data_IF_674820603067
#
_entry.id   IF_674820603067
#
_cell.length_a   1.000
_cell.length_b   1.000
_cell.length_c   1.000
_cell.angle_alpha   90.00
_cell.angle_beta   90.00
_cell.angle_gamma   90.00
#
_symmetry.space_group_name_H-M   'P 1'
#
loop_
_entity.id
_entity.type
_entity.pdbx_description
1 polymer ?
#
# COMPACT_ATOMS: atom_id res chain seq x y z
N UNK A 1 -5.70 12.52 -26.63
CA UNK A 1 -5.85 11.19 -25.38
C UNK A 1 -4.56 11.22 -24.86
N UNK A 2 -4.08 11.63 -23.42
CA UNK A 2 -2.37 11.32 -23.08
C UNK A 2 -3.03 9.93 -22.84
N UNK A 3 -1.39 8.95 -23.19
CA UNK A 3 -1.42 7.55 -22.65
C UNK A 3 -1.50 6.95 -21.23
N UNK A 4 -1.99 6.57 -20.54
CA UNK A 4 -1.80 6.44 -19.43
C UNK A 4 -0.66 5.69 -18.99
N UNK A 5 0.01 4.84 -19.69
CA UNK A 5 0.77 4.36 -19.45
C UNK A 5 2.08 4.87 -19.78
N UNK A 6 2.39 6.06 -20.57
CA UNK A 6 3.30 6.37 -21.06
C UNK A 6 3.71 8.06 -19.98
N UNK A 7 2.53 8.64 -19.21
CA UNK A 7 2.22 9.67 -18.61
C UNK A 7 2.32 9.59 -16.74
N UNK A 8 2.44 8.02 -16.52
CA UNK A 8 2.67 7.55 -15.07
C UNK A 8 3.91 7.19 -14.81
N UNK A 9 4.79 8.23 -14.83
CA UNK A 9 5.81 7.83 -13.72
C UNK A 9 5.61 8.10 -12.36
N UNK A 10 5.05 6.88 -11.25
CA UNK A 10 4.64 7.53 -9.91
C UNK A 10 6.06 7.86 -9.46
N UNK A 11 6.77 9.13 -10.09
CA UNK A 11 7.84 9.26 -9.52
C UNK A 11 7.83 10.54 -8.30
N UNK A 12 6.47 10.92 -8.90
CA UNK A 12 6.53 12.40 -8.01
C UNK A 12 5.32 12.67 -7.06
N UNK A 13 5.09 12.87 -5.69
CA UNK A 13 4.62 13.14 -4.75
C UNK A 13 3.94 14.23 -4.88
N UNK A 14 4.77 15.50 -5.45
CA UNK A 14 4.71 16.74 -5.41
C UNK A 14 3.18 17.17 -6.13
N UNK A 15 2.38 16.53 -6.04
CA UNK A 15 0.76 17.51 -6.92
C UNK A 15 0.58 18.15 -6.14
N UNK A 16 0.02 19.10 -6.74
CA UNK A 16 -1.30 20.12 -6.52
C UNK A 16 -2.16 19.57 -5.25
N UNK A 17 -2.17 20.45 -4.49
CA UNK A 17 -3.42 20.16 -3.66
C UNK A 17 -4.68 20.59 -4.06
N UNK A 18 -5.46 19.73 -3.92
CA UNK A 18 -7.15 19.97 -4.46
C UNK A 18 -7.80 20.85 -3.39
N UNK A 19 -8.33 21.48 -3.32
CA UNK A 19 -9.70 21.99 -2.54
C UNK A 19 -10.94 22.01 -3.28
N UNK A 20 -11.71 22.11 -1.97
CA UNK A 20 -13.59 22.28 -2.47
C UNK A 20 -14.30 21.48 -3.61
N UNK A 21 -14.72 21.61 -4.18
CA UNK A 21 -15.42 20.88 -5.60
C UNK A 21 -13.97 20.25 -6.27
N UNK A 22 -13.32 20.61 -6.56
CA UNK A 22 -12.07 20.10 -7.24
C UNK A 22 -11.16 18.59 -6.57
N UNK A 23 -11.34 19.01 -5.20
CA UNK A 23 -11.18 17.69 -4.35
C UNK A 23 -12.26 16.96 -4.27
N UNK A 24 -13.52 17.38 -4.05
CA UNK A 24 -14.82 16.17 -4.35
C UNK A 24 -14.51 15.21 -5.37
N UNK A 25 -14.43 16.38 -7.34
CA UNK A 25 -14.32 15.69 -8.62
C UNK A 25 -12.96 14.64 -8.33
N UNK A 26 -11.98 14.76 -7.81
CA UNK A 26 -11.73 13.69 -7.85
C UNK A 26 -11.24 12.91 -7.16
N UNK A 27 -12.10 13.02 -5.75
CA UNK A 27 -12.36 12.14 -5.31
C UNK A 27 -13.22 10.80 -5.62
N UNK A 28 -14.53 11.49 -6.34
CA UNK A 28 -15.62 10.87 -7.15
C UNK A 28 -14.72 10.07 -8.29
N UNK A 29 -13.82 10.13 -8.59
CA UNK A 29 -12.45 9.15 -9.83
C UNK A 29 -12.16 7.64 -8.63
N UNK A 30 -12.29 7.77 -7.53
CA UNK A 30 -12.06 6.45 -6.85
C UNK A 30 -13.16 5.90 -6.27
N UNK A 31 -13.63 5.42 -7.73
CA UNK A 31 -15.29 4.65 -7.59
C UNK A 31 -14.68 3.30 -7.62
N UNK A 32 -15.76 2.39 -7.83
CA UNK A 32 -15.53 0.87 -7.85
C UNK A 32 -15.27 0.38 -9.03
N UNK A 33 -14.84 0.99 -10.44
CA UNK A 33 -13.78 0.35 -11.58
C UNK A 33 -12.24 0.81 -11.35
N UNK A 34 -12.42 2.08 -10.58
CA UNK A 34 -10.64 2.41 -10.68
C UNK A 34 -10.41 1.41 -9.47
N UNK A 35 -10.96 1.15 -8.66
CA UNK A 35 -10.44 -0.34 -7.12
C UNK A 35 -10.39 -1.52 -7.90
N UNK A 36 -11.38 -1.81 -9.00
CA UNK A 36 -11.54 -2.77 -9.74
C UNK A 36 -10.06 -3.49 -11.06
N UNK A 37 -9.68 -2.05 -11.39
CA UNK A 37 -8.67 -2.14 -12.35
C UNK A 37 -7.11 -1.38 -12.47
N UNK A 38 -6.95 -0.97 -10.98
CA UNK A 38 -5.59 -0.84 -10.85
C UNK A 38 -4.64 -1.93 -11.22
N UNK A 39 -3.56 -1.52 -12.15
CA UNK A 39 -2.46 -2.31 -12.33
C UNK A 39 -1.68 -2.63 -11.12
N UNK A 40 -1.20 -3.90 -11.60
CA UNK A 40 0.15 -4.51 -10.43
C UNK A 40 1.16 -3.48 -11.09
N UNK A 41 2.27 -3.34 -9.79
CA UNK A 41 3.57 -2.90 -9.62
C UNK A 41 4.33 -3.93 -10.45
N UNK A 42 5.37 -4.18 -11.16
CA UNK A 42 5.74 -5.01 -11.78
C UNK A 42 6.48 -5.75 -10.50
N UNK A 43 7.11 -7.49 -10.64
CA UNK A 43 7.57 -8.08 -9.50
C UNK A 43 6.98 -8.09 -8.16
N UNK A 44 5.70 -7.17 -8.43
CA UNK A 44 4.69 -7.39 -6.76
C UNK A 44 4.13 -8.89 -6.85
N UNK A 45 3.04 -9.27 -7.74
CA UNK A 45 2.81 -10.75 -8.33
C UNK A 45 3.66 -11.53 -7.44
N UNK A 46 4.82 -11.61 -8.29
CA UNK A 46 5.96 -12.88 -7.76
C UNK A 46 6.20 -12.48 -6.51
N UNK A 47 6.73 -11.74 -6.19
CA UNK A 47 7.07 -11.65 -4.66
C UNK A 47 6.06 -11.88 -3.37
N UNK A 48 4.87 -11.68 -3.83
CA UNK A 48 3.96 -12.39 -2.90
C UNK A 48 3.42 -13.86 -3.09
N UNK A 49 3.74 -14.41 -4.40
CA UNK A 49 4.11 -15.55 -4.68
C UNK A 49 4.79 -16.17 -4.07
N UNK A 50 6.05 -15.74 -3.95
CA UNK A 50 7.31 -16.23 -3.31
C UNK A 50 7.07 -16.23 -2.00
N UNK A 51 6.40 -15.40 -0.98
CA UNK A 51 6.53 -15.19 0.55
C UNK A 51 5.03 -16.42 0.50
N UNK A 52 3.64 -16.78 -0.19
CA UNK A 52 2.90 -17.58 0.20
C UNK A 52 3.56 -18.95 -0.69
N UNK A 53 4.68 -19.20 -1.31
CA UNK A 53 5.17 -19.97 -1.48
C UNK A 53 6.03 -20.75 -0.26
N UNK A 54 6.88 -19.59 0.82
CA UNK A 54 7.20 -20.01 1.94
C UNK A 54 6.64 -20.38 3.27
N UNK A 55 5.20 -20.69 3.45
CA UNK A 55 4.21 -20.21 4.03
C UNK A 55 3.35 -19.20 5.10
N UNK A 56 3.78 -18.09 4.01
CA UNK A 56 3.45 -16.78 4.64
C UNK A 56 1.46 -16.90 4.09
N UNK A 57 0.78 -16.49 4.98
CA UNK A 57 -0.58 -15.81 4.90
C UNK A 57 -0.52 -14.29 4.42
N UNK A 58 -0.77 -13.98 3.10
CA UNK A 58 -0.96 -12.08 2.96
C UNK A 58 -2.19 -11.74 2.87
N UNK A 59 -2.71 -10.57 4.04
CA UNK A 59 -3.56 -10.13 4.04
C UNK A 59 -3.59 -8.50 3.08
N UNK A 60 -4.40 -8.16 2.64
CA UNK A 60 -4.06 -6.49 1.94
C UNK A 60 -5.16 -5.98 2.86
N UNK A 61 -4.53 -4.81 3.64
CA UNK A 61 -4.65 -3.28 4.96
C UNK A 61 -4.58 -2.38 3.98
N UNK A 62 -5.93 -1.99 3.51
CA UNK A 62 -6.02 -0.62 2.51
C UNK A 62 -7.01 0.39 3.35
N UNK A 63 -6.35 1.72 2.87
CA UNK A 63 -6.85 2.85 3.46
C UNK A 63 -7.93 3.51 2.73
N UNK A 64 -9.03 2.32 1.80
CA UNK A 64 -9.99 2.79 1.44
C UNK A 64 -11.24 2.91 1.96
N UNK A 65 -12.19 2.80 1.27
CA UNK A 65 -13.73 2.62 2.22
C UNK A 65 -14.44 1.14 2.21
N UNK A 66 -14.91 0.89 2.83
CA UNK A 66 -15.60 -0.47 3.20
C UNK A 66 -16.23 -0.57 2.07
N UNK A 67 -17.37 0.00 1.26
CA UNK A 67 -18.30 -0.38 -0.30
C UNK A 67 -17.19 -0.69 -1.34
N UNK A 68 -15.54 -0.12 -1.29
CA UNK A 68 -14.66 -0.83 -2.06
C UNK A 68 -13.89 -1.93 -1.81
N UNK A 69 -13.84 -2.27 -0.29
CA UNK A 69 -13.18 -4.06 -0.45
C UNK A 69 -13.38 -4.84 -1.02
N UNK A 70 -14.38 -5.14 -1.56
CA UNK A 70 -15.06 -6.35 -2.78
C UNK A 70 -14.11 -6.13 -4.37
N UNK A 71 -14.32 -4.95 -4.74
CA UNK A 71 -13.92 -4.06 -5.91
C UNK A 71 -12.27 -4.55 -5.62
N UNK A 72 -11.51 -4.19 -4.54
CA UNK A 72 -10.23 -4.34 -4.45
C UNK A 72 -9.81 -5.70 -4.11
N UNK A 73 -10.88 -6.58 -3.75
CA UNK A 73 -10.47 -8.27 -3.74
C UNK A 73 -10.06 -8.54 -4.96
N UNK A 74 -11.41 -8.34 -5.91
CA UNK A 74 -11.30 -8.68 -7.17
C UNK A 74 -10.04 -8.38 -8.36
N UNK A 75 -9.60 -6.99 -8.22
CA UNK A 75 -8.37 -6.60 -8.87
C UNK A 75 -7.30 -7.21 -8.26
N UNK A 76 -7.11 -7.44 -7.19
CA UNK A 76 -6.10 -8.15 -6.94
C UNK A 76 -5.76 -9.99 -7.43
N UNK A 77 -6.83 -10.37 -7.04
CA UNK A 77 -7.33 -11.78 -7.62
C UNK A 77 -7.05 -11.70 -9.16
N UNK A 78 -7.93 -10.97 -9.94
CA UNK A 78 -7.88 -10.66 -11.39
C UNK A 78 -6.21 -10.06 -12.00
N UNK A 79 -4.75 -9.74 -11.08
CA UNK A 79 -3.89 -9.20 -11.49
C UNK A 79 -3.10 -10.25 -10.90
N UNK A 80 -3.67 -11.43 -10.10
CA UNK A 80 -2.89 -12.69 -10.09
C UNK A 80 -2.41 -12.91 -8.18
N UNK A 81 -2.54 -11.37 -7.44
CA UNK A 81 -1.90 -12.06 -6.64
C UNK A 81 -3.04 -13.08 -5.69
N UNK A 82 -2.08 -13.51 -4.84
CA UNK A 82 -2.27 -14.28 -3.88
C UNK A 82 -2.88 -14.02 -2.56
N UNK A 83 -3.65 -13.14 -2.94
CA UNK A 83 -4.41 -12.39 -1.44
C UNK A 83 -5.80 -12.94 -1.35
N UNK A 84 -6.51 -13.34 -0.23
CA UNK A 84 -7.96 -13.64 -0.79
C UNK A 84 -8.78 -12.91 0.23
N UNK A 85 -8.00 -11.92 1.01
CA UNK A 85 -8.51 -11.32 2.28
C UNK A 85 -7.93 -9.42 1.45
N UNK A 86 -9.00 -8.63 1.74
CA UNK A 86 -8.82 -7.28 2.05
C UNK A 86 -9.00 -6.93 3.29
N UNK A 87 -8.96 -5.65 3.83
CA UNK A 87 -9.45 -5.06 4.88
C UNK A 87 -9.39 -3.57 4.70
N UNK A 88 -10.61 -3.01 4.61
CA UNK A 88 -10.97 -1.62 3.77
C UNK A 88 -10.70 -1.23 5.87
N UNK A 89 -10.25 0.30 5.91
CA UNK A 89 -9.39 0.87 7.05
C UNK A 89 -10.64 2.56 6.95
N UNK A 90 -10.54 2.48 5.65
CA UNK A 90 -11.10 4.42 5.46
C UNK A 90 -9.67 5.30 5.68
N UNK A 91 -9.60 6.49 5.49
CA UNK A 91 -9.11 7.44 5.29
C UNK A 91 -8.80 8.32 6.36
N UNK A 92 -9.42 7.95 7.75
CA UNK A 92 -10.32 8.93 8.62
C UNK A 92 -8.69 8.59 10.19
N UNK A 93 -7.63 9.21 9.59
CA UNK A 93 -6.92 9.44 11.23
C UNK A 93 -6.53 10.70 11.76
N UNK A 94 -7.11 10.31 12.77
CA UNK A 94 -7.06 11.36 13.63
C UNK A 94 -5.76 11.63 13.95
N UNK A 95 -4.77 10.21 14.87
CA UNK A 95 -3.90 10.64 15.09
C UNK A 95 -2.83 9.18 15.20
N UNK A 96 -2.45 8.92 13.44
CA UNK A 96 -1.44 8.08 13.27
C UNK A 96 -1.82 7.54 11.79
N UNK A 97 -1.70 6.02 12.17
CA UNK A 97 -2.40 5.21 10.46
C UNK A 97 -3.82 4.87 11.04
N UNK A 98 -4.33 5.38 9.51
CA UNK A 98 -5.57 4.21 9.76
C UNK A 98 -5.49 3.04 9.50
N UNK A 99 -4.15 2.28 9.14
CA UNK A 99 -4.27 0.90 9.18
C UNK A 99 -3.95 0.38 10.70
N UNK A 100 -3.78 0.93 11.49
CA UNK A 100 -2.92 0.80 13.08
C UNK A 100 -4.18 -0.30 13.57
N UNK A 101 -5.60 0.09 13.50
CA UNK A 101 -6.60 -0.71 14.10
C UNK A 101 -6.64 -2.16 14.30
N UNK A 102 -6.68 -1.95 12.61
CA UNK A 102 -6.72 -3.36 11.85
C UNK A 102 -5.54 -4.37 11.89
N UNK A 103 -4.27 -3.52 11.94
CA UNK A 103 -3.11 -4.54 12.10
C UNK A 103 -2.68 -4.80 13.77
N UNK A 104 -3.60 -4.08 14.94
CA UNK A 104 -3.72 -4.65 15.91
C UNK A 104 -4.46 -5.71 16.28
N UNK A 105 -5.53 -5.81 15.34
CA UNK A 105 -6.59 -7.08 15.26
C UNK A 105 -5.66 -8.24 14.46
N UNK A 106 -5.34 -7.89 13.58
CA UNK A 106 -4.52 -9.11 13.03
C UNK A 106 -3.64 -9.77 13.46
N UNK A 107 -2.35 -8.64 13.90
CA UNK A 107 -1.39 -9.08 14.74
C UNK A 107 -0.57 -10.09 13.54
N UNK A 108 -0.03 -9.17 12.32
CA UNK A 108 0.86 -9.73 11.97
C UNK A 108 2.37 -9.63 12.26
N UNK A 109 3.00 -10.98 11.61
CA UNK A 109 4.54 -10.54 12.44
C UNK A 109 5.20 -9.50 10.99
N UNK A 110 4.51 -8.73 9.73
CA UNK A 110 5.20 -7.88 9.38
C UNK A 110 4.12 -7.06 8.61
N UNK A 111 4.42 -5.74 8.36
CA UNK A 111 3.52 -5.08 7.75
C UNK A 111 4.30 -4.28 7.02
N UNK A 112 4.25 -4.18 5.31
CA UNK A 112 4.85 -3.61 4.40
C UNK A 112 3.72 -2.50 3.63
N UNK A 113 4.60 -1.23 3.61
CA UNK A 113 3.40 0.01 2.97
C UNK A 113 4.51 0.95 2.25
N UNK A 114 4.23 1.47 1.45
CA UNK A 114 5.08 2.80 0.84
C UNK A 114 4.59 3.63 1.33
N UNK A 115 4.23 4.11 1.92
CA UNK A 115 3.49 5.51 2.79
C UNK A 115 4.00 5.63 3.64
N UNK A 116 4.96 6.56 4.20
CA UNK A 116 5.84 6.17 5.97
C UNK A 116 4.94 6.65 6.62
N UNK A 117 3.54 7.91 6.41
CA UNK A 117 2.95 8.13 7.75
C UNK A 117 1.99 7.03 7.87
N UNK A 118 1.86 5.89 6.64
CA UNK A 118 1.01 4.88 7.40
C UNK A 118 1.70 3.79 8.41
N UNK A 119 2.95 4.06 8.86
CA UNK A 119 3.92 3.13 9.95
C UNK A 119 3.30 3.78 11.04
N UNK A 120 3.13 5.08 11.49
CA UNK A 120 2.54 5.50 12.31
C UNK A 120 1.97 5.15 13.47
N UNK A 121 2.39 4.49 14.87
CA UNK A 121 1.66 4.04 15.50
C UNK A 121 1.38 2.96 15.13
N UNK A 122 2.08 2.09 14.49
CA UNK A 122 2.16 0.66 14.43
C UNK A 122 2.68 -0.16 15.63
N UNK A 123 2.14 -1.24 16.14
CA UNK A 123 2.48 -2.02 17.35
C UNK A 123 4.13 -2.34 17.48
N UNK A 124 5.47 -2.15 18.04
CA UNK A 124 6.37 -2.77 18.43
C UNK A 124 6.34 -4.08 17.96
N UNK A 125 5.49 -4.87 17.82
CA UNK A 125 5.98 -6.69 17.70
C UNK A 125 5.62 -6.90 16.19
N UNK A 126 5.10 -5.38 15.29
CA UNK A 126 5.11 -5.88 14.07
C UNK A 126 6.53 -5.10 13.32
N UNK A 127 7.09 -6.06 12.47
CA UNK A 127 8.02 -5.51 11.62
C UNK A 127 7.38 -4.57 10.87
N UNK A 128 7.59 -3.10 10.57
CA UNK A 128 6.99 -2.13 10.10
C UNK A 128 8.30 -1.79 8.54
N UNK A 129 7.88 -2.97 7.23
CA UNK A 129 8.83 -2.45 6.14
C UNK A 129 8.09 -1.10 5.65
N UNK A 130 9.21 -0.40 4.88
CA UNK A 130 9.02 0.66 3.97
C UNK A 130 9.20 0.29 3.30
N UNK A 131 8.39 0.58 1.45
CA UNK A 131 8.65 0.09 0.17
C UNK A 131 8.92 1.67 0.07
N UNK A 132 10.44 2.12 -0.83
CA UNK A 132 10.52 3.94 -0.88
C UNK A 132 9.83 4.00 -2.36
N UNK A 133 10.03 3.24 -3.51
CA UNK A 133 9.43 3.27 -4.51
C UNK A 133 10.17 4.44 -5.70
N UNK A 134 10.20 5.31 -5.02
CA UNK A 134 10.82 6.74 -5.22
C UNK A 134 11.41 7.80 -5.22
N UNK A 135 12.27 7.32 -5.72
CA UNK A 135 14.04 8.45 -5.92
C UNK A 135 13.90 9.54 -5.81
N UNK A 136 12.42 10.41 -6.53
CA UNK A 136 12.91 12.08 -6.57
C UNK A 136 10.96 12.52 -5.88
N UNK A 137 11.54 12.77 -4.84
CA UNK A 137 10.33 13.37 -4.10
C UNK A 137 8.97 12.82 -3.01
N UNK A 138 9.83 11.21 -3.11
CA UNK A 138 9.26 10.75 -1.81
C UNK A 138 8.76 11.51 -0.54
N UNK A 139 7.48 11.58 -0.31
CA UNK A 139 7.21 11.79 1.12
C UNK A 139 7.85 10.68 2.62
N UNK A 140 8.40 9.91 1.77
CA UNK A 140 9.01 9.15 3.10
C UNK A 140 10.54 9.44 3.01
N UNK A 141 10.71 10.42 3.81
CA UNK A 141 11.88 11.30 4.33
C UNK A 141 12.02 11.79 5.94
N UNK A 142 13.17 12.38 6.23
CA UNK A 142 13.12 13.18 6.84
C UNK A 142 12.63 11.85 8.93
N UNK A 143 12.64 12.43 9.63
CA UNK A 143 13.03 12.08 11.54
C UNK A 143 12.35 11.08 11.39
N UNK A 144 10.59 10.59 10.56
CA UNK A 144 9.67 9.81 10.81
C UNK A 144 9.99 8.70 10.16
N UNK A 145 11.54 8.53 9.52
CA UNK A 145 11.90 6.86 8.89
C UNK A 145 12.66 5.95 10.19
N UNK A 146 12.39 6.31 11.16
CA UNK A 146 12.31 5.99 12.91
C UNK A 146 11.44 4.70 12.77
N UNK A 147 10.14 4.86 12.06
CA UNK A 147 8.96 4.04 12.00
C UNK A 147 9.01 2.67 11.71
N UNK A 148 9.94 2.99 10.39
CA UNK A 148 10.79 1.88 9.75
C UNK A 148 11.69 0.92 10.19
N UNK A 149 11.43 -0.28 10.56
CA UNK A 149 12.31 -1.19 10.98
C UNK A 149 13.02 -1.52 9.78
N UNK A 150 12.63 -1.52 8.33
CA UNK A 150 13.75 -1.77 7.29
C UNK A 150 13.04 -1.05 6.19
N UNK A 151 14.00 -0.95 5.25
CA UNK A 151 13.50 0.00 3.71
C UNK A 151 13.94 -0.78 2.87
N UNK A 152 13.07 -0.68 1.48
CA UNK A 152 13.38 -1.19 0.36
C UNK A 152 13.19 -0.98 -0.80
N UNK A 153 13.59 -1.02 -1.72
CA UNK A 153 13.61 -0.51 -3.10
C UNK A 153 11.77 -0.51 -3.79
N UNK A 154 11.71 -1.99 -3.42
CA UNK A 154 10.61 -2.08 -3.64
C UNK A 154 9.80 -3.59 -3.24
N UNK A 155 8.75 -4.38 -3.87
CA UNK A 155 8.38 -5.41 -2.71
C UNK A 155 8.86 -6.70 -2.83
N UNK A 156 9.27 -6.72 -4.19
CA UNK A 156 10.45 -8.01 -4.43
C UNK A 156 11.48 -7.96 -3.10
N UNK A 157 12.24 -6.69 -3.09
CA UNK A 157 13.49 -6.69 -2.59
C UNK A 157 13.08 -6.85 -1.21
N UNK A 158 12.10 -6.66 -0.49
CA UNK A 158 11.33 -7.09 0.72
C UNK A 158 11.32 -8.40 0.77
N UNK A 159 10.44 -9.08 -0.21
CA UNK A 159 10.10 -10.59 -0.05
C UNK A 159 11.67 -11.50 -0.05
N UNK A 160 12.63 -11.09 -1.01
CA UNK A 160 14.01 -11.73 -0.77
C UNK A 160 14.57 -11.36 0.24
N UNK A 161 15.02 -10.78 0.71
CA UNK A 161 15.30 -10.11 2.42
C UNK A 161 14.55 -11.16 3.38
N UNK A 162 13.16 -11.06 3.26
CA UNK A 162 12.49 -11.39 4.53
C UNK A 162 12.68 -12.76 4.55
N UNK A 163 12.66 -13.62 3.09
CA UNK A 163 12.83 -15.35 3.44
C UNK A 163 14.23 -15.40 3.66
N UNK A 164 15.23 -14.87 3.28
CA UNK A 164 16.69 -15.15 3.73
C UNK A 164 17.20 -14.55 4.91
N UNK A 165 16.36 -13.95 6.05
CA UNK A 165 16.86 -13.17 7.45
C UNK A 165 16.73 -14.67 8.65
#
# INVERSE_FOLDING_TARGET
>A
VRDPLADWPIDRWDVRQLVGDELAQFRACFDHQYWSTIPAIAGAVEACCDLVAADYELVCVSAIEAQFEAARLQNLRTAGFPIERVIATANAAFDGSPKASALRALRPIAFVDDFLPYLRGIPAYIHAALVLREPNGSPNTGDDLVWAHSRHADLAGFAAWWLHR
#
